data_IF_700793751863
#
_entry.id   IF_700793751863
#
_cell.length_a   1.000
_cell.length_b   1.000
_cell.length_c   1.000
_cell.angle_alpha   90.00
_cell.angle_beta   90.00
_cell.angle_gamma   90.00
#
_symmetry.space_group_name_H-M   'P 1'
#
loop_
_entity.id
_entity.type
_entity.pdbx_description
1 polymer ?
#
# COMPACT_ATOMS: atom_id res chain seq x y z
N UNK A 1 26.86 5.12 1.31
CA UNK A 1 26.64 3.59 0.45
C UNK A 1 27.34 3.69 -0.88
N UNK A 2 28.12 2.72 -1.21
CA UNK A 2 29.07 2.80 -1.92
C UNK A 2 28.31 2.86 -3.47
N UNK A 3 28.81 3.72 -4.31
CA UNK A 3 28.38 3.12 -5.87
C UNK A 3 27.89 1.73 -6.56
N UNK A 4 28.44 0.92 -6.41
CA UNK A 4 28.38 -0.22 -6.15
C UNK A 4 27.05 -0.95 -5.52
N UNK A 5 26.81 -0.85 -4.10
CA UNK A 5 25.73 -1.28 -3.58
C UNK A 5 24.15 -0.19 -4.59
N UNK A 6 24.69 1.44 -5.10
CA UNK A 6 23.88 1.71 -5.28
C UNK A 6 23.15 0.91 -6.96
N UNK A 7 24.69 0.28 -7.81
CA UNK A 7 23.92 -0.27 -8.83
C UNK A 7 23.54 -1.43 -8.78
N UNK A 8 23.70 -2.26 -7.64
CA UNK A 8 22.76 -3.62 -6.97
C UNK A 8 21.39 -3.34 -7.36
N UNK A 9 21.08 -2.65 -6.22
CA UNK A 9 20.20 -1.96 -5.39
C UNK A 9 19.02 -1.80 -6.69
N UNK A 10 19.47 -1.26 -7.34
CA UNK A 10 18.65 -0.31 -8.53
C UNK A 10 18.96 -1.63 -9.91
N UNK A 11 19.49 -2.55 -10.14
CA UNK A 11 19.17 -3.62 -10.71
C UNK A 11 18.33 -4.60 -10.38
N UNK A 12 18.26 -4.74 -8.96
CA UNK A 12 17.30 -5.17 -8.28
C UNK A 12 15.85 -4.78 -8.32
N UNK A 13 15.97 -3.39 -8.18
CA UNK A 13 14.52 -3.06 -8.61
C UNK A 13 13.61 -3.05 -10.01
N UNK A 14 14.91 -2.89 -10.97
CA UNK A 14 14.20 -3.01 -12.53
C UNK A 14 13.82 -5.03 -12.67
N UNK A 15 15.16 -5.49 -12.22
CA UNK A 15 14.67 -7.23 -12.35
C UNK A 15 13.39 -7.39 -11.36
N UNK A 16 13.05 -7.05 -10.36
CA UNK A 16 11.76 -6.93 -9.90
C UNK A 16 10.36 -6.48 -10.48
N UNK A 17 10.64 -5.27 -10.98
CA UNK A 17 9.68 -4.50 -11.89
C UNK A 17 9.26 -5.58 -13.37
N UNK A 18 10.36 -6.33 -13.81
CA UNK A 18 10.51 -6.74 -15.43
C UNK A 18 10.06 -7.95 -14.84
N UNK A 19 9.94 -8.56 -13.84
CA UNK A 19 9.59 -9.92 -12.92
C UNK A 19 7.92 -9.97 -12.65
N UNK A 20 7.93 -8.95 -11.98
CA UNK A 20 6.08 -8.74 -11.78
C UNK A 20 5.35 -9.20 -13.14
N UNK A 21 5.99 -7.77 -13.68
CA UNK A 21 5.35 -7.83 -15.00
C UNK A 21 5.52 -9.12 -16.20
N UNK A 22 6.02 -9.95 -15.71
CA UNK A 22 6.01 -10.98 -16.45
C UNK A 22 5.23 -12.09 -15.98
N UNK A 23 5.26 -12.09 -14.50
CA UNK A 23 4.50 -13.22 -13.48
C UNK A 23 3.19 -12.98 -14.10
N UNK A 24 3.03 -11.90 -14.18
CA UNK A 24 1.48 -11.30 -14.49
C UNK A 24 1.06 -11.63 -15.51
N UNK A 25 1.82 -11.53 -16.50
CA UNK A 25 1.72 -12.04 -18.04
C UNK A 25 1.22 -13.58 -17.85
N UNK A 26 1.96 -14.58 -17.31
CA UNK A 26 2.61 -15.94 -17.15
C UNK A 26 1.42 -16.20 -16.93
N UNK A 27 0.68 -15.29 -15.52
CA UNK A 27 -0.40 -15.82 -14.99
C UNK A 27 -1.34 -15.81 -15.96
N UNK A 28 -1.83 -14.63 -16.63
CA UNK A 28 -2.80 -14.13 -16.94
C UNK A 28 -2.78 -15.09 -18.63
N UNK A 29 -1.76 -15.35 -18.95
CA UNK A 29 -1.40 -17.29 -19.55
C UNK A 29 -1.57 -18.54 -19.06
N UNK A 30 -1.07 -18.57 -18.27
CA UNK A 30 -1.69 -19.89 -17.90
C UNK A 30 -2.62 -20.41 -17.11
N UNK A 31 -4.05 -19.29 -16.62
CA UNK A 31 -5.27 -18.97 -16.40
C UNK A 31 -5.78 -19.58 -17.84
N UNK A 32 -5.51 -18.88 -18.34
CA UNK A 32 -6.53 -19.15 -20.42
C UNK A 32 -6.10 -20.55 -20.62
N UNK A 33 -4.90 -20.90 -20.41
CA UNK A 33 -4.01 -22.00 -21.05
C UNK A 33 -4.35 -23.18 -20.23
N UNK A 34 -4.26 -22.95 -18.88
CA UNK A 34 -4.96 -24.39 -18.21
C UNK A 34 -7.00 -24.42 -18.00
N UNK A 35 -7.23 -23.17 -18.26
CA UNK A 35 -8.92 -23.35 -18.68
C UNK A 35 -8.77 -24.60 -19.70
N UNK A 36 -8.78 -23.99 -21.13
CA UNK A 36 -8.51 -24.55 -22.47
C UNK A 36 -7.80 -26.01 -22.32
N UNK A 37 -6.73 -26.05 -21.84
CA UNK A 37 -6.04 -27.26 -21.54
C UNK A 37 -6.97 -28.28 -20.58
N UNK A 38 -7.88 -27.86 -19.47
CA UNK A 38 -8.63 -28.72 -18.87
C UNK A 38 -9.88 -28.96 -19.63
N UNK A 39 -10.35 -28.09 -20.86
CA UNK A 39 -11.58 -28.42 -21.07
C UNK A 39 -11.47 -29.48 -22.31
N UNK A 40 -10.05 -29.40 -22.84
CA UNK A 40 -9.62 -30.52 -23.82
C UNK A 40 -9.15 -31.61 -23.29
N UNK A 41 -8.74 -31.85 -22.39
CA UNK A 41 -8.70 -32.91 -21.79
C UNK A 41 -9.86 -33.49 -21.02
N UNK A 42 -10.86 -32.93 -20.80
CA UNK A 42 -12.13 -33.00 -20.66
C UNK A 42 -13.25 -34.02 -21.89
N UNK A 43 -13.13 -32.74 -23.07
CA UNK A 43 -13.11 -33.54 -24.21
C UNK A 43 -12.73 -34.86 -24.32
N UNK A 44 -11.40 -34.95 -24.44
CA UNK A 44 -10.51 -36.29 -25.31
C UNK A 44 -11.05 -37.19 -23.97
N UNK A 45 -11.41 -36.92 -22.61
CA UNK A 45 -11.77 -38.11 -21.75
C UNK A 45 -13.05 -38.64 -22.37
N UNK A 46 -13.65 -38.04 -22.43
CA UNK A 46 -15.27 -38.12 -22.91
C UNK A 46 -15.38 -38.97 -24.28
N UNK A 47 -14.31 -38.02 -25.25
CA UNK A 47 -14.50 -39.12 -26.46
C UNK A 47 -14.03 -40.00 -26.51
N UNK A 48 -13.11 -40.86 -25.44
CA UNK A 48 -12.66 -41.99 -25.40
C UNK A 48 -13.56 -43.18 -23.92
N UNK A 49 -15.24 -42.61 -23.83
CA UNK A 49 -15.86 -43.12 -22.95
C UNK A 49 -15.60 -43.17 -21.54
N UNK A 50 -13.92 -42.74 -21.36
CA UNK A 50 -13.74 -42.76 -20.04
C UNK A 50 -14.32 -42.07 -18.80
N UNK A 51 -15.29 -40.94 -19.01
CA UNK A 51 -15.95 -40.15 -18.64
C UNK A 51 -17.59 -40.00 -18.76
N UNK A 52 -18.38 -40.09 -18.49
CA UNK A 52 -19.77 -40.15 -18.92
C UNK A 52 -20.54 -38.61 -18.51
N UNK A 53 -21.50 -38.51 -19.28
CA UNK A 53 -21.94 -36.99 -19.78
C UNK A 53 -22.93 -36.43 -18.59
N UNK A 54 -23.01 -37.18 -17.78
CA UNK A 54 -23.25 -36.71 -16.09
C UNK A 54 -21.83 -36.20 -15.45
N UNK A 55 -20.77 -37.10 -15.57
CA UNK A 55 -19.63 -36.41 -15.17
C UNK A 55 -19.39 -34.80 -16.16
N UNK A 56 -19.22 -35.01 -17.16
CA UNK A 56 -18.94 -33.68 -18.07
C UNK A 56 -19.71 -32.95 -17.60
N UNK A 57 -21.45 -32.93 -17.64
CA UNK A 57 -22.40 -31.76 -17.54
C UNK A 57 -22.12 -31.52 -16.05
N UNK A 58 -21.77 -32.69 -14.81
CA UNK A 58 -21.45 -31.63 -13.56
C UNK A 58 -20.02 -30.75 -13.18
N UNK A 59 -19.02 -30.98 -14.49
CA UNK A 59 -17.61 -30.16 -14.71
C UNK A 59 -18.43 -28.88 -15.32
N UNK A 60 -19.15 -29.07 -16.33
CA UNK A 60 -19.64 -27.66 -16.31
C UNK A 60 -20.46 -27.24 -15.86
N UNK A 61 -21.34 -27.34 -15.32
CA UNK A 61 -21.93 -27.36 -13.70
C UNK A 61 -21.72 -27.34 -12.73
N UNK A 62 -20.32 -27.47 -12.41
CA UNK A 62 -19.97 -27.44 -11.13
C UNK A 62 -18.90 -25.99 -11.65
N UNK A 63 -19.67 -24.67 -11.61
CA UNK A 63 -18.71 -23.52 -11.44
C UNK A 63 -17.66 -23.66 -10.38
N UNK A 64 -16.90 -24.51 -11.04
CA UNK A 64 -15.23 -24.10 -10.16
C UNK A 64 -15.40 -22.82 -10.98
N UNK A 65 -15.94 -21.83 -9.96
CA UNK A 65 -15.68 -20.26 -10.60
C UNK A 65 -14.21 -20.14 -10.01
N UNK A 66 -13.54 -19.91 -11.09
CA UNK A 66 -11.80 -19.75 -10.35
C UNK A 66 -12.73 -18.53 -9.72
N UNK A 67 -12.00 -18.91 -8.36
CA UNK A 67 -12.57 -17.99 -7.31
C UNK A 67 -13.19 -16.66 -7.43
N UNK A 68 -14.51 -16.12 -7.45
CA UNK A 68 -15.14 -15.23 -8.13
C UNK A 68 -13.97 -13.89 -7.27
N UNK A 69 -13.41 -13.24 -8.03
CA UNK A 69 -12.72 -11.91 -7.59
C UNK A 69 -13.64 -11.46 -7.00
N UNK A 70 -14.10 -11.06 -5.52
CA UNK A 70 -14.80 -10.33 -5.26
C UNK A 70 -14.47 -8.53 -4.87
N UNK A 71 -14.82 -8.40 -6.06
CA UNK A 71 -14.06 -6.83 -6.46
C UNK A 71 -14.90 -6.15 -5.19
N UNK A 72 -14.62 -5.57 -4.66
CA UNK A 72 -14.44 -4.88 -3.42
C UNK A 72 -14.74 -3.11 -3.02
N UNK A 73 -15.87 -2.50 -3.49
CA UNK A 73 -16.23 -1.14 -3.91
C UNK A 73 -16.64 -0.15 -2.55
N UNK A 74 -15.83 0.82 -2.55
CA UNK A 74 -15.90 2.01 -1.72
C UNK A 74 -16.41 3.06 -2.02
N UNK A 75 -17.48 3.84 -2.29
CA UNK A 75 -17.87 5.30 -3.08
C UNK A 75 -17.26 4.93 -4.56
N UNK A 76 -17.66 3.71 -5.46
CA UNK A 76 -17.25 3.88 -6.55
C UNK A 76 -16.25 3.38 -7.11
N UNK A 77 -15.33 3.42 -6.07
CA UNK A 77 -13.97 3.15 -5.93
C UNK A 77 -13.36 1.68 -5.92
N UNK A 78 -12.60 0.52 -7.06
CA UNK A 78 -12.34 -0.69 -6.44
C UNK A 78 -11.19 -0.95 -5.58
N UNK A 79 -11.08 -1.08 -4.58
CA UNK A 79 -10.14 -1.49 -3.54
C UNK A 79 -9.69 -2.70 -3.16
N UNK A 80 -9.27 -3.40 -4.42
CA UNK A 80 -8.57 -4.46 -4.78
C UNK A 80 -7.34 -4.24 -5.24
N UNK A 81 -7.08 -3.09 -6.09
CA UNK A 81 -5.95 -2.49 -6.53
C UNK A 81 -5.47 -1.02 -5.90
N UNK A 82 -4.84 -0.91 -5.10
CA UNK A 82 -4.40 0.18 -4.88
C UNK A 82 -3.62 1.11 -5.53
N UNK A 83 -2.62 0.66 -5.62
CA UNK A 83 -1.72 1.27 -6.98
C UNK A 83 -1.09 0.40 -7.61
N UNK A 84 -0.89 0.37 -8.43
CA UNK A 84 0.22 -0.01 -9.64
C UNK A 84 2.03 -0.16 -8.56
N UNK A 85 2.55 -0.83 -9.02
CA UNK A 85 4.20 -0.95 -8.33
C UNK A 85 4.88 -0.06 -9.00
N UNK A 86 4.78 0.42 -10.34
CA UNK A 86 5.19 1.91 -11.35
C UNK A 86 4.91 3.10 -10.03
N UNK A 87 3.75 3.07 -9.47
CA UNK A 87 3.25 3.74 -8.62
C UNK A 87 3.71 4.03 -7.04
N UNK A 88 4.10 3.14 -6.48
CA UNK A 88 4.72 2.30 -5.59
C UNK A 88 5.61 2.46 -5.08
N UNK A 89 6.82 2.06 -6.31
CA UNK A 89 8.62 2.02 -6.07
C UNK A 89 9.34 3.37 -6.52
N UNK A 90 10.04 3.64 -6.15
CA UNK A 90 11.56 4.89 -6.41
C UNK A 90 11.63 4.73 -8.26
N UNK A 91 10.86 5.33 -8.88
CA UNK A 91 11.55 5.57 -10.11
C UNK A 91 12.35 6.86 -10.18
N UNK A 92 13.02 6.83 -11.03
CA UNK A 92 14.44 8.20 -11.03
C UNK A 92 13.39 9.11 -11.96
N UNK A 93 12.34 8.89 -13.10
CA UNK A 93 11.91 9.14 -13.93
C UNK A 93 10.49 9.98 -13.56
N UNK A 94 9.84 9.08 -12.84
CA UNK A 94 8.78 9.88 -12.39
C UNK A 94 8.78 10.10 -10.70
N UNK A 95 9.51 10.03 -9.86
CA UNK A 95 9.47 10.05 -8.64
C UNK A 95 9.77 11.50 -8.11
N UNK A 96 9.66 11.80 -7.25
CA UNK A 96 9.54 13.53 -6.73
C UNK A 96 11.28 14.01 -6.17
N UNK A 97 11.42 14.78 -6.72
CA UNK A 97 12.96 15.26 -6.24
C UNK A 97 12.75 16.14 -4.40
N UNK A 98 13.97 16.22 -3.75
CA UNK A 98 13.29 17.18 -2.89
C UNK A 98 12.88 18.15 -2.91
N UNK A 99 13.34 18.98 -4.30
CA UNK A 99 12.71 20.31 -4.57
C UNK A 99 11.13 20.16 -5.04
N UNK A 100 10.44 19.15 -5.71
CA UNK A 100 9.56 19.01 -6.35
C UNK A 100 8.86 18.94 -4.63
N UNK A 101 9.19 17.63 -3.82
CA UNK A 101 8.83 17.33 -2.40
C UNK A 101 8.63 18.73 -1.92
N UNK A 102 9.82 19.96 -1.48
CA UNK A 102 9.37 21.06 -0.84
C UNK A 102 8.37 22.06 -1.49
N UNK A 103 8.69 22.19 -3.21
CA UNK A 103 7.38 22.74 -3.48
C UNK A 103 5.77 22.47 -3.68
N UNK A 104 5.86 21.02 -3.00
CA UNK A 104 4.59 20.78 -2.83
C UNK A 104 4.11 20.68 -1.46
N UNK A 105 4.94 20.57 -0.79
CA UNK A 105 4.55 20.92 0.63
C UNK A 105 4.43 22.63 1.40
N UNK A 106 5.22 23.69 0.41
CA UNK A 106 4.75 24.64 0.36
C UNK A 106 3.34 24.99 -0.18
N UNK A 107 3.06 24.51 -1.35
CA UNK A 107 1.50 24.31 -2.27
C UNK A 107 -0.06 23.95 -1.12
N UNK A 108 0.81 23.16 -0.38
CA UNK A 108 -0.18 22.54 0.71
C UNK A 108 0.10 23.54 1.89
N UNK A 109 0.35 24.79 1.98
CA UNK A 109 1.21 25.23 3.15
C UNK A 109 0.79 24.63 4.63
N UNK A 110 2.11 23.42 4.24
CA UNK A 110 1.83 22.61 5.78
C UNK A 110 3.23 23.05 6.46
N UNK A 111 2.98 22.73 7.79
CA UNK A 111 3.93 22.42 8.73
C UNK A 111 5.35 22.14 8.21
N UNK A 112 5.36 21.23 7.09
CA UNK A 112 6.12 20.19 6.76
C UNK A 112 7.45 21.02 5.98
N UNK A 113 6.84 22.47 5.27
CA UNK A 113 7.40 23.11 4.39
C UNK A 113 8.16 23.92 5.09
N UNK A 114 8.46 24.02 7.05
CA UNK A 114 10.07 24.19 7.18
C UNK A 114 10.69 23.44 7.97
N UNK A 115 11.76 23.84 8.31
CA UNK A 115 12.75 22.80 8.89
C UNK A 115 12.10 22.55 10.51
N UNK A 116 11.83 21.63 10.76
CA UNK A 116 11.34 20.80 12.15
C UNK A 116 12.50 20.61 13.32
N UNK A 117 12.36 20.73 14.82
CA UNK A 117 12.66 20.47 15.77
C UNK A 117 11.94 18.84 15.81
N UNK A 118 13.41 17.69 16.23
CA UNK A 118 12.52 16.12 16.32
C UNK A 118 12.57 16.03 17.52
N UNK A 119 11.00 15.25 17.94
CA UNK A 119 10.78 15.44 19.43
C UNK A 119 11.13 13.73 19.52
N UNK A 120 11.25 13.21 20.47
CA UNK A 120 11.16 11.38 20.41
C UNK A 120 10.40 11.51 21.86
N UNK A 121 9.47 10.09 21.74
CA UNK A 121 9.60 9.31 22.99
C UNK A 121 10.09 8.57 23.92
N UNK A 122 10.69 8.47 25.41
CA UNK A 122 11.45 8.03 25.85
C UNK A 122 10.82 6.44 26.50
N UNK A 123 11.04 5.88 26.83
CA UNK A 123 11.16 4.40 27.81
C UNK A 123 9.83 4.25 28.75
N UNK A 124 10.06 5.95 29.09
CA UNK A 124 8.96 6.33 30.23
C UNK A 124 7.87 7.17 29.60
N UNK A 125 7.42 6.95 28.97
CA UNK A 125 6.33 7.55 27.57
C UNK A 125 6.28 8.82 27.59
N UNK A 126 7.39 9.79 27.85
CA UNK A 126 7.41 11.28 28.24
C UNK A 126 8.66 11.68 26.78
N UNK A 127 8.14 12.63 26.55
CA UNK A 127 8.88 13.45 24.86
C UNK A 127 9.86 14.16 25.45
N UNK A 128 10.59 14.08 24.58
CA UNK A 128 12.14 14.83 24.92
C UNK A 128 12.10 15.13 23.35
N UNK A 129 13.33 16.47 23.32
CA UNK A 129 13.91 17.62 22.38
C UNK A 129 15.16 16.64 21.91
N UNK A 130 15.42 15.83 21.43
CA UNK A 130 16.63 15.14 21.02
C UNK A 130 17.66 16.11 20.50
N UNK A 131 17.86 17.32 20.39
CA UNK A 131 18.31 18.38 19.69
C UNK A 131 18.87 18.62 18.13
N UNK A 132 18.06 16.95 17.63
CA UNK A 132 18.44 17.76 15.97
C UNK A 132 16.85 18.40 15.31
N UNK A 133 17.44 19.14 14.25
CA UNK A 133 16.62 19.92 13.60
C UNK A 133 16.63 19.29 12.02
N UNK A 134 15.51 19.10 11.29
CA UNK A 134 15.53 18.47 9.95
C UNK A 134 14.77 19.37 8.86
N UNK A 135 15.16 19.02 7.95
CA UNK A 135 14.59 19.60 6.55
C UNK A 135 13.25 18.57 6.06
N UNK A 136 11.91 18.73 6.36
CA UNK A 136 11.36 17.72 6.08
C UNK A 136 11.45 17.16 4.28
N UNK A 137 11.45 17.90 3.40
CA UNK A 137 11.35 17.52 2.18
C UNK A 137 12.82 16.76 2.01
N UNK A 138 13.99 17.29 2.96
CA UNK A 138 15.39 16.29 2.60
C UNK A 138 14.60 14.56 2.71
N UNK A 139 14.30 14.84 4.33
CA UNK A 139 14.45 13.31 5.32
C UNK A 139 13.10 12.80 4.19
N UNK A 140 12.15 12.86 3.35
CA UNK A 140 11.35 12.03 2.39
C UNK A 140 11.71 12.20 1.24
N UNK A 141 12.52 12.60 0.68
CA UNK A 141 13.94 12.44 -0.61
C UNK A 141 14.79 11.19 -0.33
N UNK A 142 15.14 11.20 0.66
CA UNK A 142 16.40 10.46 1.23
C UNK A 142 15.79 9.06 1.41
N UNK A 143 14.70 8.95 2.43
CA UNK A 143 13.61 7.87 2.63
C UNK A 143 13.16 6.75 1.50
N UNK A 144 12.93 8.31 0.20
CA UNK A 144 11.84 7.48 -0.87
C UNK A 144 13.36 6.39 -1.89
N UNK A 145 14.52 7.11 -1.50
CA UNK A 145 15.71 6.80 -2.22
C UNK A 145 16.18 5.53 -2.00
N UNK A 146 16.34 5.73 -0.73
CA UNK A 146 17.23 4.91 0.02
C UNK A 146 16.52 3.42 0.47
N UNK A 147 14.95 3.56 0.78
CA UNK A 147 13.52 2.66 0.77
C UNK A 147 13.38 1.79 -0.54
N UNK A 148 13.67 2.68 -1.57
CA UNK A 148 12.91 2.51 -3.01
C UNK A 148 11.44 2.64 -3.29
N UNK A 149 11.06 3.45 -2.29
CA UNK A 149 9.36 3.96 -2.27
C UNK A 149 9.42 5.11 -2.66
N UNK A 150 8.42 5.17 -3.96
CA UNK A 150 8.08 6.44 -4.58
C UNK A 150 7.62 7.56 -3.30
N UNK A 151 8.31 9.10 -2.61
CA UNK A 151 7.74 9.90 -2.12
C UNK A 151 6.05 10.25 -2.39
N UNK A 152 5.37 10.45 -2.89
CA UNK A 152 4.31 10.14 -2.88
C UNK A 152 3.26 9.09 -2.14
N UNK A 153 4.11 8.13 -2.19
CA UNK A 153 3.52 7.01 -0.95
C UNK A 153 3.60 7.64 0.50
N UNK A 154 4.92 8.05 0.49
CA UNK A 154 5.19 8.30 1.65
C UNK A 154 4.33 9.94 2.25
N UNK A 155 3.89 10.85 1.46
CA UNK A 155 3.50 11.99 1.29
C UNK A 155 1.76 11.68 1.69
N UNK A 156 1.32 10.82 0.94
CA UNK A 156 -0.38 10.02 0.92
C UNK A 156 -0.17 9.59 2.74
N UNK A 157 0.63 8.67 2.97
CA UNK A 157 1.04 8.04 4.27
C UNK A 157 0.76 8.73 5.41
N UNK A 158 2.05 9.66 5.39
CA UNK A 158 2.07 10.88 6.14
C UNK A 158 0.46 11.97 6.49
N UNK A 159 -0.42 11.96 5.49
CA UNK A 159 -1.30 12.67 5.62
C UNK A 159 -2.83 11.83 6.21
N UNK A 160 -2.54 10.50 5.83
CA UNK A 160 -3.51 9.31 5.98
C UNK A 160 -3.28 9.31 7.72
N UNK A 161 -2.12 9.35 7.73
CA UNK A 161 -1.57 8.64 9.65
C UNK A 161 -1.66 10.13 10.65
N UNK A 162 -1.59 10.94 9.92
CA UNK A 162 -1.49 12.06 10.84
C UNK A 162 -2.04 13.43 10.29
N UNK A 163 -2.37 13.20 9.04
CA UNK A 163 -3.00 14.75 8.29
C UNK A 163 -1.61 15.92 8.33
N UNK A 164 -0.01 15.47 8.72
CA UNK A 164 0.95 16.60 8.81
C UNK A 164 0.99 17.15 7.28
N UNK A 165 0.78 16.88 6.39
CA UNK A 165 0.89 17.24 5.03
C UNK A 165 0.18 18.91 4.54
N UNK A 166 -0.97 18.68 5.36
CA UNK A 166 -2.04 19.94 5.14
C UNK A 166 -1.81 20.28 7.04
N UNK A 167 -1.22 20.01 7.54
CA UNK A 167 -1.07 20.56 8.77
C UNK A 167 -0.46 22.00 8.77
N UNK A 168 -1.45 23.05 9.42
CA UNK A 168 -0.34 23.91 9.74
C UNK A 168 -0.13 24.36 11.33
N UNK A 169 -0.36 23.81 11.80
CA UNK A 169 -0.07 23.39 13.01
C UNK A 169 1.40 23.28 13.40
N UNK A 170 2.65 24.22 14.17
CA UNK A 170 3.39 24.50 14.21
C UNK A 170 3.97 23.46 15.34
N UNK A 171 3.19 23.43 16.49
CA UNK A 171 3.89 22.16 17.78
C UNK A 171 4.04 20.89 17.35
N UNK A 172 5.54 20.62 16.91
CA UNK A 172 6.53 19.49 16.75
C UNK A 172 5.99 18.74 17.65
N UNK A 173 5.95 18.70 18.86
CA UNK A 173 6.08 18.30 20.13
C UNK A 173 4.36 17.75 20.66
N UNK A 174 4.24 17.23 19.49
CA UNK A 174 2.96 16.24 19.61
C UNK A 174 2.66 14.91 18.96
N UNK A 175 1.84 13.72 18.76
CA UNK A 175 1.60 12.66 18.74
C UNK A 175 1.51 12.19 17.44
N UNK A 176 1.05 13.61 16.51
CA UNK A 176 1.08 13.54 15.04
C UNK A 176 2.94 13.48 14.49
N UNK A 177 3.63 14.45 15.22
CA UNK A 177 5.01 14.48 15.04
C UNK A 177 5.73 12.85 15.84
N UNK A 178 5.56 12.09 16.59
CA UNK A 178 6.20 11.42 17.08
C UNK A 178 6.09 9.90 16.48
N UNK A 179 4.70 9.36 15.76
CA UNK A 179 4.50 8.47 15.20
C UNK A 179 3.70 8.97 13.76
N UNK A 180 4.59 10.06 13.02
CA UNK A 180 4.19 10.29 11.95
C UNK A 180 3.42 9.65 10.73
N UNK A 181 3.90 8.77 10.70
CA UNK A 181 3.61 7.22 9.71
C UNK A 181 2.87 6.01 10.67
N UNK A 182 2.76 6.45 11.56
CA UNK A 182 2.02 5.58 12.52
C UNK A 182 2.46 4.30 13.12
N UNK A 183 4.32 4.08 12.32
CA UNK A 183 4.92 2.86 12.15
C UNK A 183 5.22 2.66 14.15
N UNK A 184 4.79 1.35 14.53
CA UNK A 184 4.63 1.09 15.79
C UNK A 184 4.01 1.59 16.74
N UNK A 185 2.61 2.44 16.11
CA UNK A 185 1.51 2.84 16.75
C UNK A 185 0.40 1.66 16.72
N UNK A 186 0.41 0.79 18.12
CA UNK A 186 -0.29 -0.61 17.93
C UNK A 186 -1.38 -0.05 19.32
N UNK A 187 -2.79 -1.12 19.08
CA UNK A 187 -3.70 -1.15 19.60
C UNK A 187 -3.00 -1.67 20.99
N UNK A 188 -2.29 -2.42 21.25
CA UNK A 188 -1.56 -2.95 22.36
C UNK A 188 -0.34 -2.12 23.01
N UNK A 189 -0.19 -0.95 22.57
CA UNK A 189 0.89 -0.18 23.31
C UNK A 189 1.34 0.19 21.85
N UNK A 190 2.49 1.25 22.16
CA UNK A 190 2.89 1.87 21.20
C UNK A 190 4.25 1.89 21.13
N UNK A 191 5.29 1.59 20.08
CA UNK A 191 6.85 0.88 20.31
C UNK A 191 7.45 2.69 20.52
N UNK A 192 8.46 2.59 21.36
CA UNK A 192 8.80 4.22 21.27
C UNK A 192 9.90 4.53 21.28
N UNK A 193 10.89 3.26 20.42
CA UNK A 193 11.99 3.67 19.79
C UNK A 193 12.12 3.69 18.71
N UNK A 194 10.83 4.31 18.17
CA UNK A 194 10.28 4.42 16.37
C UNK A 194 10.22 5.61 16.42
N UNK A 195 9.95 6.38 17.78
CA UNK A 195 9.60 7.84 17.41
C UNK A 195 10.37 8.75 17.06
N UNK A 196 9.97 9.70 16.12
CA UNK A 196 10.67 11.15 15.66
C UNK A 196 10.45 11.00 14.45
N UNK A 197 10.25 12.24 13.90
CA UNK A 197 9.21 12.53 12.27
C UNK A 197 10.42 11.50 11.74
N UNK A 198 11.69 11.74 11.68
CA UNK A 198 12.45 11.51 10.76
C UNK A 198 12.89 9.48 10.85
N UNK A 199 12.90 9.26 11.82
CA UNK A 199 12.69 7.89 12.14
C UNK A 199 11.42 7.17 11.44
N UNK A 200 10.02 7.87 12.03
CA UNK A 200 8.90 7.13 11.78
C UNK A 200 9.03 7.28 9.75
N UNK A 201 9.26 8.28 8.86
CA UNK A 201 9.49 7.88 7.48
C UNK A 201 10.50 7.30 6.90
N UNK A 202 11.95 7.21 7.78
CA UNK A 202 12.61 6.18 7.25
C UNK A 202 12.10 4.00 7.56
N UNK A 203 11.41 4.02 8.99
CA UNK A 203 11.40 3.08 9.13
C UNK A 203 10.11 2.63 8.42
N UNK A 204 9.08 3.34 7.98
CA UNK A 204 7.71 2.93 7.56
C UNK A 204 8.55 2.43 5.87
N UNK A 205 8.77 3.86 5.39
CA UNK A 205 9.55 3.54 4.22
C UNK A 205 9.89 1.77 3.73
N UNK A 206 11.14 2.10 4.71
CA UNK A 206 12.14 0.90 4.69
C UNK A 206 11.07 -0.52 4.73
N UNK A 207 10.64 -0.43 5.67
CA UNK A 207 8.98 -1.92 6.13
C UNK A 207 8.50 -1.92 4.74
N UNK A 208 7.78 -0.64 3.88
CA UNK A 208 6.83 -1.29 2.78
C UNK A 208 7.48 -1.62 1.68
N UNK A 209 8.67 -1.66 1.57
CA UNK A 209 9.49 -1.91 0.87
C UNK A 209 9.81 -3.34 0.55
N UNK A 210 10.91 -3.61 2.07
CA UNK A 210 11.14 -5.00 2.39
C UNK A 210 9.77 -6.08 1.93
N UNK A 211 8.38 -5.27 2.93
CA UNK A 211 7.01 -6.65 2.79
C UNK A 211 6.41 -6.51 0.84
N UNK A 212 7.11 -5.43 0.37
CA UNK A 212 6.69 -5.59 -0.94
C UNK A 212 7.52 -6.60 -2.22
N UNK A 213 9.04 -6.32 -1.55
CA UNK A 213 10.27 -7.63 -1.57
C UNK A 213 10.09 -9.20 -1.79
N UNK A 214 9.63 -9.14 -0.50
CA UNK A 214 10.07 -10.17 0.50
C UNK A 214 8.40 -11.27 0.57
N UNK A 215 7.53 -10.38 0.97
CA UNK A 215 6.19 -10.81 1.46
C UNK A 215 4.96 -10.62 0.66
N UNK A 216 4.81 -9.78 -0.12
CA UNK A 216 3.87 -9.62 -1.03
C UNK A 216 3.11 -10.89 -1.79
N UNK A 217 2.02 -10.91 -1.99
CA UNK A 217 1.23 -11.99 -2.98
C UNK A 217 -0.04 -11.50 -3.77
N UNK A 218 -0.03 -12.19 -4.68
CA UNK A 218 -1.37 -11.75 -5.23
C UNK A 218 -2.68 -12.69 -5.35
N UNK A 219 -3.55 -12.72 -6.05
CA UNK A 219 -5.00 -13.23 -4.97
C UNK A 219 -5.28 -13.89 -3.67
N UNK A 220 -4.63 -13.30 -3.07
CA UNK A 220 -4.78 -13.52 -1.76
C UNK A 220 -6.16 -12.34 -0.78
N UNK A 221 -6.53 -14.13 -0.25
CA UNK A 221 -7.77 -13.21 1.02
C UNK A 221 -6.85 -12.12 2.21
N UNK A 222 -6.88 -11.34 2.29
CA UNK A 222 -6.29 -10.42 3.68
C UNK A 222 -7.74 -10.46 4.52
N UNK A 223 -7.30 -10.29 5.99
CA UNK A 223 -8.49 -10.19 6.85
C UNK A 223 -8.20 -8.69 7.36
N UNK A 224 -9.53 -8.08 7.03
CA UNK A 224 -9.48 -6.46 7.09
C UNK A 224 -10.65 -5.85 7.79
N UNK A 225 -10.79 -4.83 8.23
CA UNK A 225 -11.97 -4.25 8.98
C UNK A 225 -12.08 -5.58 10.59
N UNK A 226 -11.04 -5.32 11.18
CA UNK A 226 -11.14 -6.56 12.26
C UNK A 226 -11.83 -7.97 12.05
N UNK A 227 -11.90 -8.32 10.89
CA UNK A 227 -12.74 -10.01 10.17
C UNK A 227 -13.89 -9.37 9.96
N UNK A 228 -14.63 -8.60 10.39
CA UNK A 228 -15.98 -8.35 10.82
C UNK A 228 -16.49 -7.69 9.58
N UNK A 229 -17.69 -8.10 8.57
CA UNK A 229 -18.25 -7.87 7.67
C UNK A 229 -19.39 -6.79 8.36
N UNK A 230 -19.74 -5.70 7.52
CA UNK A 230 -20.43 -4.47 8.59
C UNK A 230 -20.90 -3.97 7.21
N UNK A 231 -22.59 -3.48 7.53
CA UNK A 231 -22.93 -2.93 6.58
C UNK A 231 -23.70 -1.41 6.70
N UNK A 232 -23.50 -0.48 6.18
CA UNK A 232 -23.56 0.93 6.62
C UNK A 232 -23.79 1.71 5.07
N UNK A 233 -24.71 2.69 5.32
CA UNK A 233 -24.97 2.97 4.07
C UNK A 233 -26.13 2.55 2.51
N UNK A 234 -26.42 1.27 3.13
CA UNK A 234 -26.49 0.51 1.88
C UNK A 234 -25.21 -0.47 1.29
N UNK A 235 -23.79 -0.43 1.90
CA UNK A 235 -22.65 -0.46 1.44
C UNK A 235 -23.06 -1.88 2.27
N UNK A 236 -22.10 -3.59 2.11
CA UNK A 236 -21.20 -4.30 2.52
C UNK A 236 -20.25 -4.00 2.47
N UNK A 237 -19.75 -4.32 3.64
CA UNK A 237 -18.21 -4.22 3.60
C UNK A 237 -17.30 -5.51 4.29
N UNK A 238 -17.10 -6.56 3.67
CA UNK A 238 -16.44 -7.64 3.69
C UNK A 238 -15.65 -7.75 5.23
N UNK A 239 -15.04 -8.62 5.84
CA UNK A 239 -14.24 -8.53 7.09
C UNK A 239 -12.70 -9.21 6.05
N UNK A 240 -13.20 -9.27 4.45
CA UNK A 240 -11.92 -10.18 3.58
C UNK A 240 -11.84 -9.24 2.97
N UNK A 241 -10.42 -9.00 2.27
CA UNK A 241 -10.69 -8.44 0.81
C UNK A 241 -9.70 -9.25 -0.06
N UNK A 242 -9.84 -9.53 -1.22
CA UNK A 242 -8.65 -10.42 -2.10
C UNK A 242 -8.22 -9.30 -2.89
N UNK A 243 -6.44 -9.49 -2.67
CA UNK A 243 -5.85 -8.22 -3.33
C UNK A 243 -5.10 -8.75 -4.74
N UNK A 244 -5.23 -7.72 -5.74
CA UNK A 244 -4.94 -8.40 -7.15
C UNK A 244 -3.37 -7.17 -7.55
N UNK A 245 -3.11 -6.41 -6.64
CA UNK A 245 -1.33 -6.10 -6.71
C UNK A 245 -0.36 -6.03 -5.58
N UNK A 246 0.20 -6.12 -5.83
CA UNK A 246 1.98 -6.26 -4.60
C UNK A 246 1.65 -4.85 -3.76
N UNK A 247 1.28 -3.56 -4.18
CA UNK A 247 1.43 -2.77 -3.69
C UNK A 247 -0.05 -2.86 -2.34
N UNK A 248 -1.23 -3.15 -2.71
CA UNK A 248 -2.56 -3.29 -2.18
C UNK A 248 -1.93 -4.26 -1.13
N UNK A 249 -1.14 -5.52 -1.17
CA UNK A 249 -1.05 -6.48 -0.08
C UNK A 249 -0.22 -5.59 1.11
N UNK A 250 0.87 -4.62 0.63
CA UNK A 250 1.42 -4.33 1.44
C UNK A 250 0.88 -2.79 1.97
N UNK A 251 -0.29 -2.16 1.67
CA UNK A 251 -0.90 -1.11 2.08
C UNK A 251 -1.93 -1.54 2.99
N UNK A 252 -2.68 -3.12 2.82
CA UNK A 252 -3.27 -3.92 3.31
C UNK A 252 -2.65 -4.71 5.04
N UNK A 253 -1.62 -4.85 4.91
CA UNK A 253 -0.47 -5.51 5.69
C UNK A 253 -0.24 -4.23 6.78
N UNK A 254 -0.30 -3.04 5.84
CA UNK A 254 0.22 -1.93 6.99
C UNK A 254 -0.82 -1.48 7.60
N UNK A 255 -1.97 -1.25 6.99
CA UNK A 255 -2.95 -0.85 7.68
C UNK A 255 -4.27 -1.50 7.15
N UNK A 256 -4.50 -2.46 7.99
CA UNK A 256 -5.21 -3.77 7.98
C UNK A 256 -7.01 -3.54 8.01
N UNK A 257 -7.15 -2.26 7.83
CA UNK A 257 -8.28 -1.15 7.35
C UNK A 257 -9.18 -0.99 5.72
N UNK A 258 -9.81 -1.25 5.20
CA UNK A 258 -10.51 -0.88 4.05
C UNK A 258 -10.87 0.78 4.00
N UNK A 259 -12.11 0.89 5.11
CA UNK A 259 -12.70 2.03 5.75
C UNK A 259 -12.87 2.07 7.13
N UNK A 260 -12.81 3.30 8.12
CA UNK A 260 -13.31 3.70 8.69
C UNK A 260 -14.68 4.00 8.89
N UNK A 261 -15.66 3.46 9.40
CA UNK A 261 -16.36 3.56 9.49
C UNK A 261 -17.36 5.18 10.19
N UNK A 262 -15.97 4.81 11.17
CA UNK A 262 -16.73 6.06 12.40
C UNK A 262 -16.40 7.79 12.20
N UNK A 263 -15.99 7.11 10.80
CA UNK A 263 -15.15 8.64 9.37
C UNK A 263 -16.09 8.94 8.60
N UNK A 264 -16.85 7.97 8.06
CA UNK A 264 -17.87 8.21 7.12
C UNK A 264 -19.18 8.80 7.68
N UNK A 265 -19.69 10.05 7.15
CA UNK A 265 -19.17 10.05 5.39
C UNK A 265 -18.24 11.25 5.27
N UNK A 266 -17.14 11.70 5.69
CA UNK A 266 -16.12 13.08 5.99
C UNK A 266 -15.14 12.43 5.08
N UNK A 267 -14.34 11.47 5.77
CA UNK A 267 -13.01 11.43 5.07
C UNK A 267 -12.52 9.66 5.06
N UNK A 268 -13.56 8.98 5.75
CA UNK A 268 -13.85 7.47 5.72
C UNK A 268 -12.52 7.11 5.96
N UNK A 269 -11.10 7.00 6.33
CA UNK A 269 -10.06 6.11 7.09
C UNK A 269 -9.79 5.04 6.04
N UNK A 270 -8.69 4.61 6.93
CA UNK A 270 -8.13 2.78 5.94
C UNK A 270 -8.04 3.27 4.31
N UNK A 271 -7.25 2.39 3.97
CA UNK A 271 -6.43 2.83 2.56
C UNK A 271 -7.89 3.52 1.47
N UNK A 272 -9.20 3.21 1.76
CA UNK A 272 -9.72 4.13 0.93
C UNK A 272 -9.44 5.40 1.47
N UNK A 273 -9.03 5.88 2.54
CA UNK A 273 -8.50 7.34 2.69
C UNK A 273 -7.43 7.76 1.84
N UNK A 274 -6.22 6.53 2.04
CA UNK A 274 -5.00 6.62 1.23
C UNK A 274 -5.50 6.68 -0.81
N UNK A 275 -6.28 6.03 -0.98
CA UNK A 275 -6.74 6.42 -2.24
C UNK A 275 -7.07 7.30 -2.86
N UNK A 276 -7.80 7.99 -1.97
CA UNK A 276 -8.92 9.11 -2.13
C UNK A 276 -7.77 10.43 -2.25
N UNK A 277 -6.74 10.85 -1.17
CA UNK A 277 -5.92 11.59 -1.11
C UNK A 277 -4.85 11.46 -2.32
N UNK A 278 -4.21 10.17 -2.54
CA UNK A 278 -3.45 10.19 -3.75
C UNK A 278 -4.23 10.54 -5.12
N UNK A 279 -5.26 10.24 -5.50
CA UNK A 279 -6.07 10.43 -6.71
C UNK A 279 -6.63 12.03 -6.35
N UNK A 280 -6.57 12.59 -5.39
CA UNK A 280 -6.94 14.10 -5.39
C UNK A 280 -5.98 14.88 -5.12
N UNK A 281 -4.59 14.21 -5.29
CA UNK A 281 -2.97 15.00 -5.66
C UNK A 281 -2.58 14.82 -6.72
N UNK A 282 -2.86 13.81 -7.33
CA UNK A 282 -2.37 13.55 -8.28
C UNK A 282 -3.23 12.33 -9.53
N UNK A 283 -3.31 12.64 -10.48
CA UNK A 283 -4.41 12.41 -11.57
C UNK A 283 -4.46 10.64 -11.22
N UNK A 284 -5.42 10.16 -11.47
CA UNK A 284 -5.75 8.89 -11.06
C UNK A 284 -5.05 8.27 -12.31
N UNK A 285 -4.05 7.05 -12.08
CA UNK A 285 -3.43 6.40 -12.83
C UNK A 285 -4.00 5.04 -12.91
N UNK A 286 -5.29 5.10 -13.06
CA UNK A 286 -6.19 4.05 -13.73
C UNK A 286 -7.28 4.50 -14.96
N UNK A 287 -7.17 5.77 -15.23
CA UNK A 287 -7.71 6.15 -16.26
C UNK A 287 -7.28 6.26 -17.37
#
# INVERSE_FOLDING_TARGET
MDVVENIFYNNQLQTSYFREKELYQINLGKFSNAETTLKDEIAKQYSQGLVDSSTVNSLENSSVTPFAVVDYYVAGKRMNSLLSSSDFLYNNDDAMTESEIQSFLTSKNSVLRNNIKIYAINSSGNAYDTGRTVKPSKVISDAAKNAGINPRVILVTLQKESSLVTSTDTNVNRRAFHYAMGYGATDSGDITTYTGFDKQVELASAWMYDKWLHDSKLDVFLTVNGGVSKTSGGVTYAGKIQVDTFPAWVLYTYTPHVIDYSLLPTIGGGNYLFLKVFEGWWSSWYD
#
